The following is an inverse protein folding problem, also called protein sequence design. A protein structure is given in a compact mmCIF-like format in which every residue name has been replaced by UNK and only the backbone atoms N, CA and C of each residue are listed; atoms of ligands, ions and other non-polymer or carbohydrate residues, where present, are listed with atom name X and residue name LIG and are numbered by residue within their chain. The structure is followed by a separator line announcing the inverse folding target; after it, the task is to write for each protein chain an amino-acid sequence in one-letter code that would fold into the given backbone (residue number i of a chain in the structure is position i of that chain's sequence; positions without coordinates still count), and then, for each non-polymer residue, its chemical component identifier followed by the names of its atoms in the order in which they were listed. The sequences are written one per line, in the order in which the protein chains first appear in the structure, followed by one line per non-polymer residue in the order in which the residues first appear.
data_IF_745906201305
#
_entry.id   IF_745906201305
#
_cell.length_a   1.000
_cell.length_b   1.000
_cell.length_c   1.000
_cell.angle_alpha   90.00
_cell.angle_beta   90.00
_cell.angle_gamma   90.00
#
_symmetry.space_group_name_H-M   'P 1'
#
loop_
_entity.id
_entity.type
_entity.pdbx_description
1 polymer ?
#
# COMPACT_ATOMS: atom_id res chain seq x y z
N UNK A 1 -1.10 -19.59 -43.36
CA UNK A 1 -0.43 -20.22 -44.03
C UNK A 1 0.56 -20.97 -43.26
N UNK A 2 -0.17 -22.53 -43.84
CA UNK A 2 0.25 -23.74 -43.32
C UNK A 2 1.77 -24.37 -43.64
N UNK A 3 2.97 -24.39 -42.83
CA UNK A 3 4.32 -25.17 -43.22
C UNK A 3 4.09 -26.66 -42.77
N UNK A 4 3.52 -27.72 -43.78
CA UNK A 4 3.53 -28.56 -43.30
C UNK A 4 5.49 -29.36 -43.51
N UNK A 5 5.83 -30.04 -41.98
CA UNK A 5 6.64 -31.30 -42.10
C UNK A 5 5.88 -32.26 -41.71
N UNK A 6 6.39 -33.23 -42.69
CA UNK A 6 5.10 -34.65 -42.78
C UNK A 6 6.53 -35.53 -42.57
N UNK A 7 6.34 -37.15 -42.02
CA UNK A 7 5.31 -37.45 -41.00
C UNK A 7 6.07 -39.06 -40.15
N UNK A 8 6.35 -39.09 -38.92
CA UNK A 8 6.84 -40.25 -38.65
C UNK A 8 6.26 -40.31 -36.75
N UNK A 9 5.23 -40.88 -36.57
CA UNK A 9 4.58 -40.75 -35.27
C UNK A 9 5.28 -40.53 -33.41
N UNK A 10 4.42 -39.80 -33.18
CA UNK A 10 3.76 -40.52 -32.22
C UNK A 10 2.75 -39.32 -31.47
N UNK A 11 1.60 -38.99 -31.32
CA UNK A 11 0.86 -38.95 -30.15
C UNK A 11 1.09 -38.92 -28.88
N UNK A 12 1.50 -38.26 -28.25
CA UNK A 12 1.53 -37.55 -26.84
C UNK A 12 1.33 -36.33 -26.92
N UNK A 13 0.23 -35.61 -26.94
CA UNK A 13 -0.46 -34.42 -26.62
C UNK A 13 0.11 -34.44 -24.91
N UNK A 14 1.46 -34.26 -23.96
CA UNK A 14 1.12 -33.68 -23.07
C UNK A 14 1.28 -32.10 -23.52
N UNK A 15 0.46 -31.67 -22.46
CA UNK A 15 0.64 -29.81 -23.01
C UNK A 15 1.94 -29.73 -22.67
N UNK A 16 2.79 -29.30 -23.67
CA UNK A 16 3.55 -28.21 -23.69
C UNK A 16 4.10 -27.32 -22.00
N UNK A 17 4.43 -27.14 -20.86
CA UNK A 17 3.95 -26.81 -20.15
C UNK A 17 5.46 -26.13 -19.82
N UNK A 18 5.95 -25.23 -20.59
CA UNK A 18 7.64 -24.50 -20.71
C UNK A 18 7.28 -23.85 -19.36
N UNK A 19 8.27 -24.50 -18.60
CA UNK A 19 7.99 -24.30 -16.98
C UNK A 19 8.91 -22.63 -16.78
N UNK A 20 8.60 -22.08 -15.80
CA UNK A 20 9.41 -20.65 -15.80
C UNK A 20 10.95 -20.39 -15.93
N UNK A 21 11.57 -22.02 -15.33
CA UNK A 21 12.80 -21.94 -15.33
C UNK A 21 13.95 -22.24 -16.64
N UNK A 22 12.92 -22.91 -17.64
CA UNK A 22 13.32 -23.07 -19.64
C UNK A 22 12.36 -21.87 -19.81
N UNK A 23 12.02 -20.62 -19.49
CA UNK A 23 11.47 -19.26 -19.89
C UNK A 23 13.22 -19.10 -19.51
N UNK A 24 12.84 -18.77 -18.89
CA UNK A 24 14.56 -17.73 -18.20
C UNK A 24 15.60 -18.32 -18.87
N UNK A 25 15.59 -19.41 -19.79
CA UNK A 25 16.97 -19.98 -20.20
C UNK A 25 16.69 -19.78 -21.62
N UNK A 26 15.57 -19.67 -22.01
CA UNK A 26 15.13 -19.43 -23.69
C UNK A 26 15.80 -17.65 -23.80
N UNK A 27 15.09 -16.77 -22.59
CA UNK A 27 14.76 -14.98 -22.40
C UNK A 27 16.55 -14.59 -22.25
N UNK A 28 17.18 -15.65 -21.79
CA UNK A 28 18.62 -15.27 -21.47
C UNK A 28 19.33 -14.59 -22.69
N UNK A 29 19.17 -15.10 -23.73
CA UNK A 29 20.20 -14.86 -25.24
C UNK A 29 19.59 -13.69 -26.06
N UNK A 30 18.53 -13.03 -25.74
CA UNK A 30 18.84 -11.60 -25.97
C UNK A 30 17.26 -10.69 -25.38
N UNK A 31 17.58 -9.95 -24.38
CA UNK A 31 16.80 -9.20 -23.93
C UNK A 31 16.48 -8.10 -24.84
N UNK A 32 16.80 -7.79 -26.15
CA UNK A 32 16.27 -6.81 -27.09
C UNK A 32 15.27 -6.63 -28.02
N UNK A 33 15.05 -8.24 -27.98
CA UNK A 33 13.88 -9.06 -28.71
C UNK A 33 12.76 -9.34 -28.16
N UNK A 34 13.00 -9.41 -27.01
CA UNK A 34 12.16 -9.32 -25.78
C UNK A 34 10.92 -8.12 -25.68
N UNK A 35 12.37 -7.23 -25.82
CA UNK A 35 11.15 -5.33 -25.37
C UNK A 35 10.80 -5.19 -26.80
N UNK A 36 11.08 -5.58 -28.26
CA UNK A 36 10.67 -5.01 -29.52
C UNK A 36 9.14 -6.32 -29.80
N UNK A 37 9.26 -7.20 -28.89
CA UNK A 37 7.78 -8.28 -29.20
C UNK A 37 6.49 -7.51 -28.05
N UNK A 38 5.51 -7.67 -29.27
CA UNK A 38 3.98 -6.88 -28.80
C UNK A 38 3.85 -7.28 -27.36
N UNK A 39 3.96 -8.10 -27.61
CA UNK A 39 3.02 -8.78 -26.07
C UNK A 39 4.33 -8.77 -24.49
N UNK A 40 5.42 -8.57 -24.97
CA UNK A 40 6.09 -7.84 -23.69
C UNK A 40 5.80 -6.47 -23.47
N UNK A 41 5.36 -5.59 -24.62
CA UNK A 41 5.14 -4.39 -24.34
C UNK A 41 3.90 -4.16 -23.48
N UNK A 42 2.71 -5.38 -24.45
CA UNK A 42 1.60 -5.24 -23.05
C UNK A 42 2.01 -5.56 -21.83
N UNK A 43 2.88 -6.86 -21.60
CA UNK A 43 3.25 -7.20 -20.04
C UNK A 43 3.42 -5.87 -18.81
N UNK A 44 4.52 -4.88 -19.74
CA UNK A 44 5.30 -4.09 -18.92
C UNK A 44 3.78 -2.62 -18.97
N UNK A 45 3.29 -2.38 -19.88
CA UNK A 45 1.80 -1.83 -19.54
C UNK A 45 1.03 -2.19 -18.95
N UNK A 46 1.08 -3.37 -18.73
CA UNK A 46 -0.43 -4.02 -17.83
C UNK A 46 0.34 -3.62 -16.66
N UNK A 47 1.48 -4.06 -16.06
CA UNK A 47 2.38 -4.16 -14.87
C UNK A 47 2.59 -2.79 -14.35
N UNK A 48 2.21 -2.16 -15.20
CA UNK A 48 2.73 0.01 -14.61
C UNK A 48 1.32 0.31 -14.41
N UNK A 49 0.07 -0.31 -15.03
CA UNK A 49 -0.69 -0.10 -14.87
C UNK A 49 -1.17 -0.65 -13.08
N UNK A 50 -1.64 -1.69 -13.34
CA UNK A 50 -1.71 -2.38 -12.32
C UNK A 50 -0.93 -1.80 -10.43
N UNK A 51 0.46 -1.73 -10.84
CA UNK A 51 1.11 -0.87 -10.17
C UNK A 51 1.37 0.39 -9.50
N UNK A 52 0.62 1.05 -10.59
CA UNK A 52 0.29 2.46 -10.40
C UNK A 52 -1.30 2.59 -9.55
N UNK A 53 -2.08 1.73 -9.50
CA UNK A 53 -3.12 2.02 -9.22
C UNK A 53 -2.97 1.55 -7.93
N UNK A 54 -2.18 0.10 -7.66
CA UNK A 54 -1.96 -0.20 -6.47
C UNK A 54 -1.16 1.00 -5.40
N UNK A 55 -0.26 1.71 -5.71
CA UNK A 55 0.76 2.27 -5.50
C UNK A 55 -0.42 3.60 -4.76
N UNK A 56 -1.31 4.59 -6.04
CA UNK A 56 -1.96 5.32 -5.94
C UNK A 56 -2.98 5.07 -4.58
N UNK A 57 -3.90 4.02 -4.56
CA UNK A 57 -4.38 3.40 -3.44
C UNK A 57 -3.72 3.40 -1.96
N UNK A 58 -2.64 2.52 -1.84
CA UNK A 58 -1.95 2.69 -0.79
C UNK A 58 -1.37 4.00 -0.34
N UNK A 59 -1.28 4.88 -1.33
CA UNK A 59 -0.77 6.54 -0.79
C UNK A 59 -1.68 7.27 -0.79
N UNK A 60 -3.23 7.03 -1.15
CA UNK A 60 -4.22 7.47 -0.58
C UNK A 60 -5.15 7.25 1.31
N UNK A 61 -4.45 6.01 1.25
CA UNK A 61 -4.69 5.66 2.62
C UNK A 61 -3.76 5.90 3.51
N UNK A 62 -2.92 5.82 3.67
CA UNK A 62 -1.57 6.47 3.99
C UNK A 62 -1.43 7.63 3.98
N UNK A 63 -2.05 8.69 3.41
CA UNK A 63 -1.99 9.71 2.95
C UNK A 63 -3.62 10.91 4.30
N UNK A 64 -4.23 9.55 4.30
CA UNK A 64 -5.41 10.12 5.21
C UNK A 64 -5.47 10.01 6.66
N UNK A 65 -4.76 8.78 6.62
CA UNK A 65 -4.22 8.56 7.93
C UNK A 65 -3.04 9.40 8.72
N UNK A 66 -2.16 10.03 7.84
CA UNK A 66 -1.13 10.79 8.33
C UNK A 66 -1.73 12.27 8.40
N UNK A 67 -3.08 12.55 7.07
CA UNK A 67 -3.66 13.77 7.44
C UNK A 67 -4.29 14.22 8.49
N UNK A 68 -5.21 12.72 9.29
CA UNK A 68 -5.67 13.22 10.88
C UNK A 68 -4.80 13.29 11.82
N UNK A 69 -3.82 12.04 11.56
CA UNK A 69 -2.78 12.32 12.12
C UNK A 69 -1.97 14.35 12.82
N UNK A 70 -1.84 14.46 11.90
CA UNK A 70 -1.58 16.17 11.77
C UNK A 70 -2.57 17.06 12.28
N UNK A 71 -3.61 16.67 11.57
CA UNK A 71 -4.68 17.81 12.41
C UNK A 71 -4.85 17.49 13.43
N UNK A 72 -5.11 16.49 14.33
CA UNK A 72 -4.82 16.05 15.97
C UNK A 72 -3.94 16.94 16.34
N UNK A 73 -2.41 16.77 15.94
CA UNK A 73 -1.17 17.47 16.60
C UNK A 73 -1.77 18.96 16.53
N UNK A 74 -1.79 19.50 15.02
CA UNK A 74 -2.25 20.60 14.98
C UNK A 74 -2.88 21.32 16.12
N UNK A 75 -4.15 20.81 15.67
CA UNK A 75 -5.15 21.19 17.19
C UNK A 75 -4.96 21.41 18.32
N UNK A 76 -4.25 20.40 18.90
CA UNK A 76 -3.85 20.06 19.95
C UNK A 76 -2.47 21.55 20.74
N UNK A 77 -1.60 21.90 19.29
CA UNK A 77 -1.24 23.04 19.27
C UNK A 77 -0.91 24.29 19.59
N UNK A 78 -2.35 23.87 18.95
CA UNK A 78 -3.08 25.71 19.02
C UNK A 78 -3.78 25.49 19.85
N UNK A 79 -4.71 24.93 20.63
CA UNK A 79 -5.52 24.70 21.66
C UNK A 79 -4.73 25.01 23.18
N UNK A 80 -3.68 23.99 22.75
CA UNK A 80 -2.99 23.69 24.38
C UNK A 80 -1.48 24.23 24.68
N UNK A 81 -1.13 24.77 23.41
CA UNK A 81 0.47 25.32 24.01
C UNK A 81 1.08 23.97 23.53
N UNK A 82 0.68 23.18 22.91
CA UNK A 82 2.00 22.04 23.01
C UNK A 82 3.17 21.82 22.74
N UNK A 83 3.97 21.67 22.99
CA UNK A 83 5.29 21.82 23.49
C UNK A 83 5.93 20.57 22.12
N UNK A 84 7.02 20.68 21.39
CA UNK A 84 7.66 20.07 20.74
C UNK A 84 8.03 18.96 21.12
N UNK A 85 8.13 18.50 22.16
CA UNK A 85 8.55 17.23 22.70
C UNK A 85 7.42 16.47 23.38
N UNK A 86 6.49 17.54 23.93
CA UNK A 86 4.64 16.33 24.01
C UNK A 86 4.24 16.20 22.49
N UNK A 87 4.08 16.86 21.42
CA UNK A 87 3.69 16.80 20.23
C UNK A 87 4.63 15.32 19.85
N UNK A 88 5.90 14.96 19.97
CA UNK A 88 6.88 14.07 19.79
C UNK A 88 6.13 12.53 19.99
N UNK A 89 5.36 13.30 21.54
CA UNK A 89 5.05 11.73 22.19
C UNK A 89 4.16 11.23 21.83
N UNK A 90 2.73 12.17 21.47
CA UNK A 90 1.13 11.85 21.35
C UNK A 90 1.29 11.74 19.11
N UNK A 91 2.32 12.48 18.36
CA UNK A 91 2.16 11.65 17.71
C UNK A 91 2.97 9.99 17.33
N UNK A 92 3.96 9.59 18.22
CA UNK A 92 4.37 8.17 18.44
C UNK A 92 3.23 7.71 18.73
N UNK A 93 2.31 7.87 19.92
CA UNK A 93 0.79 7.36 20.25
C UNK A 93 -0.20 6.86 19.11
N UNK A 94 -0.53 7.89 18.35
CA UNK A 94 -1.18 8.17 17.12
C UNK A 94 -0.93 7.36 15.88
N UNK A 95 0.37 7.02 15.59
CA UNK A 95 1.02 6.54 14.78
C UNK A 95 0.91 4.63 14.70
N UNK A 96 0.47 4.52 16.18
CA UNK A 96 0.50 3.01 16.36
C UNK A 96 -1.00 2.68 15.81
N UNK A 97 -2.02 3.83 15.87
CA UNK A 97 -3.60 3.52 15.46
C UNK A 97 -4.11 3.87 13.90
N UNK A 98 -4.03 2.51 13.08
CA UNK A 98 -4.13 2.02 12.30
C UNK A 98 -5.71 2.30 11.45
N UNK A 99 -6.65 2.51 12.17
CA UNK A 99 -8.09 2.61 12.05
C UNK A 99 -8.53 4.11 11.54
N UNK A 100 -8.89 4.67 10.44
CA UNK A 100 -9.13 6.15 9.84
C UNK A 100 -10.47 6.31 10.61
N UNK A 101 -11.34 5.23 10.85
CA UNK A 101 -12.64 6.23 11.76
C UNK A 101 -12.44 6.55 13.31
N UNK A 102 -11.48 5.80 13.89
CA UNK A 102 -10.74 6.05 15.25
C UNK A 102 -10.39 7.50 14.78
N UNK A 103 -9.14 7.57 14.10
CA UNK A 103 -8.56 8.73 14.09
C UNK A 103 -9.79 9.80 13.83
N UNK A 104 -10.72 10.17 13.00
CA UNK A 104 -11.38 10.90 12.66
C UNK A 104 -12.44 11.13 13.93
N UNK A 105 -12.44 10.50 14.83
CA UNK A 105 -12.96 10.84 16.11
C UNK A 105 -12.16 11.14 17.09
N UNK A 106 -11.09 10.95 17.00
CA UNK A 106 -9.92 11.77 17.77
C UNK A 106 -9.47 12.85 17.54
N UNK A 107 -10.06 13.63 15.92
CA UNK A 107 -9.83 14.91 15.71
C UNK A 107 -11.35 15.66 15.99
N UNK A 108 -12.29 15.47 16.39
CA UNK A 108 -13.30 15.76 16.78
C UNK A 108 -13.08 15.69 18.23
N UNK A 109 -12.59 15.09 18.78
CA UNK A 109 -12.09 15.32 20.56
C UNK A 109 -11.28 15.99 20.63
N UNK A 110 -10.08 16.08 20.20
CA UNK A 110 -9.38 17.29 19.71
C UNK A 110 -9.68 18.52 19.72
N UNK A 111 -10.83 18.57 18.95
CA UNK A 111 -11.71 20.06 18.60
C UNK A 111 -12.13 20.26 19.90
N UNK A 112 -12.82 19.38 20.70
CA UNK A 112 -13.63 19.17 21.93
C UNK A 112 -13.07 19.37 23.00
N UNK A 113 -11.81 18.91 23.45
CA UNK A 113 -11.31 18.59 24.84
C UNK A 113 -11.15 19.54 25.44
N UNK A 114 -11.61 19.70 27.04
CA UNK A 114 -11.76 21.22 27.75
C UNK A 114 -10.22 21.46 28.19
N UNK A 115 -9.23 20.26 27.93
CA UNK A 115 -8.04 20.16 28.43
C UNK A 115 -6.88 19.42 27.49
N UNK A 116 -6.00 19.33 27.51
CA UNK A 116 -4.95 17.76 26.88
C UNK A 116 -4.43 16.91 27.86
N UNK A 117 -4.91 17.27 29.28
CA UNK A 117 -5.05 15.78 30.08
C UNK A 117 -6.22 14.74 29.63
N UNK A 118 -7.54 15.73 29.32
CA UNK A 118 -8.91 15.02 29.11
C UNK A 118 -8.59 14.29 27.81
N UNK A 119 -8.13 15.12 26.88
CA UNK A 119 -8.17 14.59 25.25
C UNK A 119 -6.75 12.94 25.66
N UNK A 120 -5.70 13.30 26.39
CA UNK A 120 -4.89 11.87 26.40
C UNK A 120 -5.88 10.81 26.94
N UNK A 121 -6.35 11.40 28.47
CA UNK A 121 -7.62 10.17 28.81
C UNK A 121 -7.98 9.40 27.91
N UNK A 122 -8.79 10.00 27.28
CA UNK A 122 -9.69 9.70 25.67
C UNK A 122 -8.89 8.88 25.12
N UNK A 123 -7.98 9.44 24.67
CA UNK A 123 -6.80 8.68 23.85
C UNK A 123 -6.44 7.26 24.07
N UNK A 124 -6.36 6.98 25.91
CA UNK A 124 -5.61 5.97 26.38
C UNK A 124 -7.34 4.71 26.57
N UNK A 125 -8.41 6.00 26.60
CA UNK A 125 -9.41 4.55 26.59
C UNK A 125 -10.13 4.15 25.32
N UNK A 126 -10.21 5.00 24.34
CA UNK A 126 -10.19 3.86 23.05
C UNK A 126 -8.78 3.08 22.64
N UNK A 127 -8.03 3.21 22.99
CA UNK A 127 -6.81 2.07 22.71
C UNK A 127 -6.97 0.72 23.40
N UNK A 128 -7.84 0.98 24.85
CA UNK A 128 -7.96 0.07 25.75
C UNK A 128 -9.25 -1.18 24.96
N UNK A 129 -10.15 -0.20 24.38
CA UNK A 129 -11.22 -1.07 23.57
C UNK A 129 -10.83 -1.89 22.46
N UNK A 130 -9.82 -1.16 22.12
CA UNK A 130 -8.85 -2.24 20.41
C UNK A 130 -8.73 -3.09 21.42
N UNK A 131 -7.84 -3.60 22.59
CA UNK A 131 -7.14 -4.82 23.29
C UNK A 131 -7.75 -6.03 23.93
N UNK A 132 -9.34 -5.49 24.06
CA UNK A 132 -10.10 -6.77 24.32
C UNK A 132 -10.72 -7.69 23.48
#
# INVERSE_FOLDING_TARGET
MRITLSPCLSLTLSPFVVTPEQVCRIVRWNMVVLRESPWYREIVQEGLQEGLQQGLQQGLQQGVLEGQRGAILHLLRTRFDLSMTAAGEVGRQLRTIEDPTLLQTLVVEAAQAESLKAFLAALDGERSDLAT
#
